data_IF_819491831371
#
_entry.id   IF_819491831371
#
_cell.length_a   1.000
_cell.length_b   1.000
_cell.length_c   1.000
_cell.angle_alpha   90.00
_cell.angle_beta   90.00
_cell.angle_gamma   90.00
#
_symmetry.space_group_name_H-M   'P 1'
#
loop_
_entity.id
_entity.type
_entity.pdbx_description
1 polymer ?
#
# COMPACT_ATOMS: atom_id res chain seq x y z
N UNK A 1 -18.43 27.31 55.01
CA UNK A 1 -17.94 27.41 53.41
C UNK A 1 -16.85 26.86 52.80
N UNK A 2 -15.57 26.60 53.83
CA UNK A 2 -14.40 26.04 53.52
C UNK A 2 -14.32 24.48 53.63
N UNK A 3 -15.49 23.15 53.90
CA UNK A 3 -16.00 22.17 53.91
C UNK A 3 -16.19 21.93 52.26
N UNK A 4 -17.21 22.97 51.64
CA UNK A 4 -18.01 21.85 50.49
C UNK A 4 -16.73 22.85 49.42
N UNK A 5 -16.15 24.00 49.49
CA UNK A 5 -14.87 24.17 48.59
C UNK A 5 -13.76 22.65 48.55
N UNK A 6 -13.61 22.05 49.57
CA UNK A 6 -12.50 21.00 49.19
C UNK A 6 -12.98 19.64 48.70
N UNK A 7 -14.34 19.71 48.77
CA UNK A 7 -15.05 18.95 48.25
C UNK A 7 -15.18 18.61 46.50
N UNK A 8 -15.87 19.85 46.24
CA UNK A 8 -15.91 20.12 44.94
C UNK A 8 -14.89 20.07 44.44
N UNK A 9 -13.73 20.24 45.33
CA UNK A 9 -11.83 20.03 44.14
C UNK A 9 -11.46 18.98 44.53
N UNK A 10 -12.25 17.87 45.34
CA UNK A 10 -11.28 17.18 44.68
C UNK A 10 -12.55 15.85 43.93
N UNK A 11 -13.92 16.63 43.62
CA UNK A 11 -14.57 15.52 42.42
C UNK A 11 -14.04 15.79 41.21
N UNK A 12 -13.83 16.92 41.19
CA UNK A 12 -13.70 17.87 40.23
C UNK A 12 -11.75 17.11 39.72
N UNK A 13 -11.09 16.93 40.12
CA UNK A 13 -9.31 16.34 40.30
C UNK A 13 -9.77 14.71 39.71
N UNK A 14 -10.66 14.08 40.14
CA UNK A 14 -11.36 12.83 40.01
C UNK A 14 -11.47 12.59 38.91
N UNK A 15 -12.44 13.76 38.61
CA UNK A 15 -13.24 13.87 37.12
C UNK A 15 -12.07 14.11 35.89
N UNK A 16 -11.17 15.03 35.69
CA UNK A 16 -10.09 15.36 35.16
C UNK A 16 -9.31 13.78 35.06
N UNK A 17 -8.63 13.52 36.06
CA UNK A 17 -7.69 12.29 36.08
C UNK A 17 -8.94 11.00 35.89
N UNK A 18 -10.12 10.80 35.48
CA UNK A 18 -10.72 10.02 34.86
C UNK A 18 -10.87 9.72 33.89
N UNK A 19 -10.92 11.36 33.13
CA UNK A 19 -11.20 11.51 31.16
C UNK A 19 -9.60 11.60 30.87
N UNK A 20 -8.42 11.60 31.51
CA UNK A 20 -7.10 12.00 30.97
C UNK A 20 -6.73 10.08 31.18
N UNK A 21 -7.16 9.09 32.11
CA UNK A 21 -6.77 7.97 31.96
C UNK A 21 -6.57 7.56 30.63
N UNK A 22 -8.50 7.33 29.72
CA UNK A 22 -8.37 6.85 28.83
C UNK A 22 -8.09 7.31 27.08
N UNK A 23 -7.91 8.50 27.89
CA UNK A 23 -6.96 9.64 26.56
C UNK A 23 -5.65 9.02 26.33
N UNK A 24 -4.71 8.88 27.44
CA UNK A 24 -3.63 8.43 27.58
C UNK A 24 -2.93 7.31 26.95
N UNK A 25 -4.11 5.96 27.46
CA UNK A 25 -4.44 4.40 27.12
C UNK A 25 -4.53 4.74 25.64
N UNK A 26 -5.30 5.26 24.92
CA UNK A 26 -5.59 5.29 23.55
C UNK A 26 -4.91 6.22 22.64
N UNK A 27 -4.10 7.02 23.24
CA UNK A 27 -2.70 7.57 22.65
C UNK A 27 -1.66 6.70 22.79
N UNK A 28 -1.38 6.07 23.72
CA UNK A 28 -0.21 4.85 23.62
C UNK A 28 -0.59 4.12 22.58
N UNK A 29 -2.10 3.62 22.64
CA UNK A 29 -2.49 2.08 22.01
C UNK A 29 -2.32 2.94 20.30
N UNK A 30 -2.54 3.61 20.07
CA UNK A 30 -2.07 4.47 18.75
C UNK A 30 -0.96 4.09 18.25
N UNK A 31 -0.20 4.65 18.84
CA UNK A 31 1.25 4.71 18.72
C UNK A 31 1.87 3.36 19.16
N UNK A 32 1.32 2.78 19.23
CA UNK A 32 1.72 0.72 19.55
C UNK A 32 1.37 0.45 18.01
N UNK A 33 0.00 0.86 17.77
CA UNK A 33 -0.64 0.03 16.70
C UNK A 33 0.08 1.01 15.25
N UNK A 34 0.39 2.06 15.44
CA UNK A 34 0.83 2.78 13.92
C UNK A 34 2.28 2.37 13.99
N UNK A 35 3.14 1.92 14.93
CA UNK A 35 4.75 1.32 15.51
C UNK A 35 4.98 -0.65 14.77
N UNK A 36 3.86 -1.30 15.09
CA UNK A 36 3.39 -2.59 14.77
C UNK A 36 2.70 -2.14 13.00
N UNK A 37 2.18 -1.54 13.04
CA UNK A 37 1.85 -1.44 11.66
C UNK A 37 2.77 -1.30 10.45
N UNK A 38 3.69 0.12 10.76
CA UNK A 38 4.97 0.45 10.17
C UNK A 38 5.64 -0.60 9.66
N UNK A 39 5.82 -1.50 10.62
CA UNK A 39 7.48 -2.41 10.95
C UNK A 39 6.38 -3.69 10.45
N UNK A 40 5.74 -4.46 10.34
CA UNK A 40 4.71 -5.71 9.80
C UNK A 40 3.80 -5.77 9.18
N UNK A 41 2.61 -4.85 9.14
CA UNK A 41 1.86 -4.74 8.18
C UNK A 41 2.56 -4.09 6.63
N UNK A 42 3.26 -2.99 7.13
CA UNK A 42 3.70 -2.19 5.49
C UNK A 42 4.08 -2.77 5.01
N UNK A 43 4.88 -4.14 5.11
CA UNK A 43 5.86 -5.16 4.16
C UNK A 43 4.90 -6.24 3.85
N UNK A 44 3.92 -7.17 4.57
CA UNK A 44 3.32 -7.84 4.49
C UNK A 44 1.76 -7.75 3.35
N UNK A 45 1.63 -5.87 4.06
CA UNK A 45 0.44 -5.26 3.13
C UNK A 45 0.54 -5.02 1.58
N UNK A 46 2.05 -4.65 1.44
CA UNK A 46 2.03 -4.45 -0.10
C UNK A 46 2.13 -5.90 -0.48
N UNK A 47 2.73 -7.33 0.03
CA UNK A 47 3.01 -8.18 -1.04
C UNK A 47 0.85 -9.05 -0.70
N UNK A 48 0.70 -8.48 0.13
CA UNK A 48 -1.18 -8.45 0.10
C UNK A 48 -1.72 -8.30 -1.08
N UNK A 49 -1.17 -6.93 -0.89
CA UNK A 49 -1.84 -5.55 -1.83
C UNK A 49 -1.41 -6.11 -3.21
N UNK A 50 -0.35 -6.52 -3.35
CA UNK A 50 0.29 -7.12 -4.77
C UNK A 50 -0.78 -8.01 -5.60
N UNK A 51 -1.01 -9.08 -4.21
CA UNK A 51 -1.68 -10.51 -4.92
C UNK A 51 -3.50 -9.92 -4.85
N UNK A 52 -3.72 -9.03 -4.19
CA UNK A 52 -5.41 -8.54 -4.18
C UNK A 52 -5.61 -7.63 -5.81
N UNK A 53 -4.73 -6.73 -5.95
CA UNK A 53 -4.56 -6.01 -7.31
C UNK A 53 -4.12 -6.96 -8.72
N UNK A 54 -4.34 -8.25 -8.13
CA UNK A 54 -3.82 -9.49 -9.30
C UNK A 54 -2.54 -8.41 -10.17
N UNK A 55 -2.01 -8.02 -9.95
CA UNK A 55 -0.78 -6.96 -10.31
C UNK A 55 -0.09 -8.11 -11.54
N UNK A 56 0.16 -9.67 -11.17
CA UNK A 56 0.61 -10.06 -12.56
C UNK A 56 -0.42 -11.01 -13.56
N UNK A 57 -1.94 -10.84 -12.85
CA UNK A 57 -2.86 -11.05 -13.73
C UNK A 57 -2.93 -9.99 -14.73
N UNK A 58 -2.97 -8.65 -14.35
CA UNK A 58 -3.19 -7.43 -15.12
C UNK A 58 -2.17 -7.21 -16.22
N UNK A 59 -0.67 -7.37 -15.27
CA UNK A 59 0.50 -7.73 -16.43
C UNK A 59 0.45 -8.51 -17.90
N UNK A 60 -0.19 -10.20 -16.92
CA UNK A 60 0.00 -11.27 -18.38
C UNK A 60 -1.14 -10.41 -19.29
N UNK A 61 -2.53 -10.08 -18.82
CA UNK A 61 -3.47 -9.72 -19.72
C UNK A 61 -3.13 -8.18 -20.72
N UNK A 62 -2.52 -7.21 -20.09
CA UNK A 62 -1.76 -6.44 -20.83
C UNK A 62 -0.54 -7.21 -21.89
N UNK A 63 -0.02 -8.15 -21.54
CA UNK A 63 0.93 -8.72 -22.27
C UNK A 63 0.28 -9.84 -23.52
N UNK A 64 -1.12 -10.35 -23.39
CA UNK A 64 -1.61 -11.22 -24.45
C UNK A 64 -2.69 -10.12 -25.24
N UNK A 65 -2.63 -8.61 -24.97
CA UNK A 65 -2.95 -8.21 -25.67
C UNK A 65 -1.56 -7.48 -26.74
N UNK A 66 -1.08 -7.23 -26.34
CA UNK A 66 0.21 -6.36 -26.88
C UNK A 66 0.99 -7.51 -27.71
N UNK A 67 0.50 -8.86 -27.59
CA UNK A 67 1.06 -10.33 -28.42
C UNK A 67 0.03 -10.00 -29.53
N UNK A 68 -1.21 -9.84 -29.30
CA UNK A 68 -2.11 -9.76 -30.48
C UNK A 68 -1.72 -9.22 -31.60
N UNK A 69 -2.18 -9.94 -32.42
CA UNK A 69 -1.97 -9.25 -34.25
C UNK A 69 -2.86 -7.84 -34.84
N UNK A 70 -2.32 -7.23 -34.47
CA UNK A 70 -2.73 -6.06 -34.85
C UNK A 70 -2.23 -5.51 -36.34
N UNK A 71 -1.60 -6.16 -36.95
CA UNK A 71 -0.78 -5.66 -38.79
C UNK A 71 -1.85 -4.85 -39.69
N UNK A 72 -3.12 -4.60 -39.44
CA UNK A 72 -4.24 -3.05 -39.95
C UNK A 72 -3.88 -2.18 -39.54
N UNK A 73 -3.20 -2.15 -37.48
CA UNK A 73 -3.19 -1.26 -37.26
C UNK A 73 -2.29 0.08 -36.79
N UNK A 74 -0.76 -1.14 -37.47
CA UNK A 74 0.40 -0.17 -37.37
C UNK A 74 0.49 0.96 -38.63
N UNK A 75 -0.39 1.06 -39.46
CA UNK A 75 -0.44 1.94 -40.16
C UNK A 75 -0.93 3.27 -39.86
N UNK A 76 -1.44 3.37 -38.92
CA UNK A 76 -2.66 4.83 -37.89
C UNK A 76 -1.25 5.25 -36.68
N UNK A 77 -0.53 6.35 -36.90
CA UNK A 77 0.56 6.76 -36.06
C UNK A 77 0.42 6.94 -34.80
N UNK A 78 -1.49 6.95 -34.12
CA UNK A 78 -1.68 7.56 -33.30
C UNK A 78 -2.16 5.95 -32.27
N UNK A 79 -2.08 4.72 -32.91
CA UNK A 79 -1.82 3.31 -32.98
C UNK A 79 -0.57 3.43 -32.02
N UNK A 80 0.32 3.54 -32.93
CA UNK A 80 1.62 2.52 -32.48
C UNK A 80 2.43 3.93 -31.47
N UNK A 81 1.62 5.15 -31.13
CA UNK A 81 2.34 5.55 -30.17
C UNK A 81 1.47 5.37 -28.61
N UNK A 82 0.20 5.23 -29.42
CA UNK A 82 -0.70 4.05 -27.74
C UNK A 82 -0.30 3.02 -27.39
N UNK A 83 0.35 2.32 -28.14
CA UNK A 83 0.71 0.61 -28.47
C UNK A 83 2.59 1.09 -27.17
N UNK A 84 2.80 2.02 -27.83
CA UNK A 84 4.42 2.52 -27.00
C UNK A 84 4.15 2.95 -25.38
N UNK A 85 3.53 3.95 -25.65
CA UNK A 85 2.97 4.34 -24.09
C UNK A 85 2.38 3.00 -23.34
N UNK A 86 1.83 2.04 -23.86
CA UNK A 86 1.11 0.63 -23.09
C UNK A 86 2.31 -0.07 -23.11
N UNK A 87 3.13 -0.45 -23.32
CA UNK A 87 4.32 -1.19 -23.28
C UNK A 87 5.43 -0.10 -22.44
N UNK A 88 5.03 0.69 -22.29
CA UNK A 88 6.10 1.49 -20.72
C UNK A 88 5.64 1.52 -19.69
N UNK A 89 4.14 1.67 -19.73
CA UNK A 89 3.26 1.25 -18.41
C UNK A 89 2.87 0.05 -18.14
N UNK A 90 2.99 -0.98 -19.00
CA UNK A 90 3.29 -2.58 -18.38
C UNK A 90 4.43 -2.56 -17.98
N UNK A 91 5.91 -2.23 -18.42
CA UNK A 91 7.20 -2.36 -17.84
C UNK A 91 7.28 -1.68 -16.86
N UNK A 92 6.38 -0.54 -16.29
CA UNK A 92 6.74 0.17 -14.82
C UNK A 92 5.76 -0.87 -13.94
N UNK A 93 4.79 -1.28 -14.40
CA UNK A 93 3.66 -2.44 -13.54
C UNK A 93 4.40 -3.65 -13.04
N UNK A 94 5.15 -4.28 -14.12
CA UNK A 94 5.96 -5.40 -13.69
C UNK A 94 7.47 -4.94 -12.72
N UNK A 95 7.76 -3.70 -12.87
CA UNK A 95 9.26 -3.09 -11.91
C UNK A 95 8.20 -2.80 -10.58
N UNK A 96 7.26 -2.57 -10.74
CA UNK A 96 6.69 -2.75 -9.54
C UNK A 96 6.53 -3.50 -8.96
N UNK A 97 5.63 -4.59 -9.76
CA UNK A 97 5.17 -6.38 -9.02
C UNK A 97 6.53 -6.79 -8.67
N UNK A 98 7.78 -6.51 -9.14
CA UNK A 98 8.96 -7.34 -8.82
C UNK A 98 9.93 -6.83 -8.26
N UNK A 99 9.50 -5.22 -7.92
CA UNK A 99 10.06 -4.65 -6.36
C UNK A 99 9.68 -5.10 -5.12
N UNK A 100 10.46 -4.83 -4.43
CA UNK A 100 10.18 -5.13 -3.01
C UNK A 100 9.18 -3.50 -2.24
N UNK A 101 8.84 -3.55 -1.19
CA UNK A 101 8.63 -2.28 -0.22
C UNK A 101 9.17 -1.18 -0.29
N UNK A 102 10.60 -1.76 -0.39
CA UNK A 102 11.87 -0.75 -0.10
C UNK A 102 12.12 0.15 -1.75
N UNK A 103 11.20 -0.23 -2.78
CA UNK A 103 11.69 -0.05 -4.25
C UNK A 103 12.74 -0.54 -4.89
N UNK A 104 12.95 -1.68 -4.14
CA UNK A 104 14.52 -2.70 -4.62
C UNK A 104 14.32 -3.69 -5.26
N UNK A 105 14.83 -3.74 -6.94
CA UNK A 105 13.87 -4.91 -7.56
C UNK A 105 14.36 -6.49 -6.24
N UNK A 106 13.65 -7.39 -6.03
CA UNK A 106 13.18 -8.96 -5.49
C UNK A 106 14.51 -9.52 -5.79
N UNK A 107 15.77 -9.85 -4.96
CA UNK A 107 16.71 -10.44 -5.19
C UNK A 107 16.24 -11.87 -5.16
N UNK A 108 16.24 -12.73 -5.57
CA UNK A 108 16.00 -14.12 -6.10
C UNK A 108 14.21 -14.56 -6.64
N UNK A 109 13.72 -13.38 -7.27
CA UNK A 109 12.56 -13.92 -8.03
C UNK A 109 12.92 -13.95 -9.78
N UNK A 110 12.99 -15.00 -9.89
CA UNK A 110 13.30 -15.51 -11.80
C UNK A 110 12.97 -14.35 -12.25
N UNK A 111 13.65 -13.66 -12.80
CA UNK A 111 13.06 -12.53 -14.21
C UNK A 111 12.66 -13.13 -15.16
N UNK A 112 13.79 -14.75 -15.29
CA UNK A 112 12.81 -15.19 -16.35
C UNK A 112 11.69 -15.93 -16.35
N UNK A 113 10.99 -15.53 -15.02
CA UNK A 113 9.53 -16.57 -15.05
C UNK A 113 8.25 -15.03 -16.39
N UNK A 114 8.71 -13.87 -16.11
CA UNK A 114 8.27 -12.83 -16.69
C UNK A 114 8.41 -12.55 -17.98
N UNK A 115 10.12 -12.93 -18.58
CA UNK A 115 10.46 -13.43 -19.53
C UNK A 115 10.22 -14.28 -20.74
N UNK A 116 9.60 -15.30 -19.78
CA UNK A 116 8.68 -16.83 -20.43
C UNK A 116 7.49 -16.62 -20.52
N UNK A 117 6.87 -16.23 -19.93
CA UNK A 117 5.23 -15.73 -20.39
C UNK A 117 5.05 -14.91 -21.17
#
# INVERSE_FOLDING_TARGET
MEKLASWWVIEVLDSVASFWAPVLITVLLSFFFVAIFEKIIFPNFYEFFKRWFGLKDAAKEMKSVLEDSYEDLWQESEFCVAFLALHDEMQRLLAVATSDVNGKPCKGRNKNSFRRI
#
